data_IF_529441554992
#
_entry.id   IF_529441554992
#
_cell.length_a   1.000
_cell.length_b   1.000
_cell.length_c   1.000
_cell.angle_alpha   90.00
_cell.angle_beta   90.00
_cell.angle_gamma   90.00
#
_symmetry.space_group_name_H-M   'P 1'
#
loop_
_entity.id
_entity.type
_entity.pdbx_description
1 polymer ?
#
# COMPACT_ATOMS: atom_id res chain seq x y z
N UNK A 1 -8.91 3.82 -31.74
CA UNK A 1 -9.85 2.55 -30.70
C UNK A 1 -9.02 3.56 -29.00
N UNK A 2 -9.94 3.96 -28.44
CA UNK A 2 -9.72 4.42 -27.12
C UNK A 2 -9.65 3.13 -26.17
N UNK A 3 -8.81 2.89 -25.98
CA UNK A 3 -8.44 1.67 -24.52
C UNK A 3 -9.86 2.25 -24.14
N UNK A 4 -10.94 1.04 -23.27
CA UNK A 4 -11.50 1.08 -22.65
C UNK A 4 -11.33 1.46 -21.50
N UNK A 5 -11.22 2.16 -20.20
CA UNK A 5 -10.80 2.46 -19.18
C UNK A 5 -11.60 1.15 -18.50
N UNK A 6 -10.48 -0.44 -18.26
CA UNK A 6 -10.96 -1.56 -17.34
C UNK A 6 -10.85 -0.61 -16.30
N UNK A 7 -11.88 -1.32 -15.88
CA UNK A 7 -12.25 -0.98 -14.16
C UNK A 7 -11.01 -1.46 -13.32
N UNK A 8 -10.62 -0.78 -12.43
CA UNK A 8 -9.31 -0.72 -12.08
C UNK A 8 -9.71 -0.87 -10.59
N UNK A 9 -9.83 -2.33 -9.88
CA UNK A 9 -9.43 -2.05 -8.40
C UNK A 9 -8.65 -2.07 -7.48
N UNK A 10 -8.85 -1.47 -6.15
CA UNK A 10 -7.93 -1.78 -4.93
C UNK A 10 -8.39 -2.72 -3.81
N UNK A 11 -6.74 -3.12 -3.64
CA UNK A 11 -7.40 -4.13 -2.30
C UNK A 11 -5.82 -3.78 -1.12
N UNK A 12 -6.64 -3.83 -0.53
CA UNK A 12 -5.40 -3.54 0.78
C UNK A 12 -5.21 -4.52 1.46
N UNK A 13 -4.18 -5.15 1.89
CA UNK A 13 -3.77 -6.24 2.66
C UNK A 13 -3.12 -5.92 4.07
N UNK A 14 -3.01 -5.94 4.77
CA UNK A 14 -2.41 -5.70 6.20
C UNK A 14 -2.03 -7.13 7.01
N UNK A 15 -0.20 -6.94 7.07
CA UNK A 15 0.27 -7.77 7.65
C UNK A 15 1.07 -7.10 8.75
N UNK A 16 1.36 -7.79 9.96
CA UNK A 16 2.33 -7.11 10.57
C UNK A 16 3.30 -8.44 11.62
N UNK A 17 4.40 -8.14 11.54
CA UNK A 17 5.36 -8.52 12.17
C UNK A 17 6.47 -8.02 13.27
N UNK A 18 7.30 -8.38 13.89
CA UNK A 18 8.23 -8.12 14.77
C UNK A 18 9.48 -9.01 14.71
N UNK A 19 10.48 -8.18 14.72
CA UNK A 19 11.39 -8.65 14.27
C UNK A 19 12.50 -8.93 16.06
N UNK A 20 13.93 -9.30 15.92
CA UNK A 20 14.48 -9.42 17.13
C UNK A 20 14.95 -8.39 18.08
N UNK A 21 14.90 -7.17 17.34
CA UNK A 21 15.35 -5.93 18.22
C UNK A 21 13.81 -5.58 18.73
N UNK A 22 12.98 -5.97 18.82
CA UNK A 22 11.32 -5.70 18.99
C UNK A 22 11.00 -4.40 17.97
N UNK A 23 11.22 -4.25 17.16
CA UNK A 23 10.72 -3.51 17.11
C UNK A 23 9.46 -3.92 15.69
N UNK A 24 8.01 -3.53 15.79
CA UNK A 24 7.13 -4.19 15.30
C UNK A 24 6.97 -3.15 13.78
N UNK A 25 6.53 -3.97 12.80
CA UNK A 25 6.82 -3.59 11.58
C UNK A 25 4.54 -3.85 10.60
N UNK A 26 3.98 -2.59 10.90
CA UNK A 26 3.01 -2.91 10.04
C UNK A 26 3.24 -2.49 8.53
N UNK A 27 2.38 -3.76 7.57
CA UNK A 27 2.77 -3.87 6.45
C UNK A 27 1.71 -3.60 5.52
N UNK A 28 1.47 -2.51 5.06
CA UNK A 28 -0.06 -2.67 4.28
C UNK A 28 0.50 -2.89 2.33
N UNK A 29 -0.23 -3.84 2.24
CA UNK A 29 0.17 -4.38 1.01
C UNK A 29 -0.75 -3.90 -0.45
N UNK A 30 -0.50 -2.73 -1.00
CA UNK A 30 -1.74 -2.15 -1.68
C UNK A 30 -1.75 -2.48 -2.97
N UNK A 31 -2.52 -3.15 -4.01
CA UNK A 31 -2.92 -4.07 -4.83
C UNK A 31 -3.96 -3.04 -5.65
N UNK A 32 -3.17 -2.55 -7.05
CA UNK A 32 -4.42 -2.21 -7.88
C UNK A 32 -4.82 -3.21 -9.44
N UNK A 33 -5.50 -3.90 -9.48
CA UNK A 33 -6.22 -5.00 -10.19
C UNK A 33 -7.13 -4.47 -11.21
N UNK A 34 -7.20 -5.08 -12.11
CA UNK A 34 -8.11 -5.29 -13.11
C UNK A 34 -9.35 -5.82 -12.72
N UNK A 35 -10.46 -5.98 -13.11
CA UNK A 35 -11.72 -6.33 -12.45
C UNK A 35 -12.06 -7.87 -12.83
N UNK A 36 -10.86 -8.32 -13.66
CA UNK A 36 -10.58 -9.90 -14.10
C UNK A 36 -9.43 -10.14 -13.00
N UNK A 37 -9.13 -9.40 -12.45
CA UNK A 37 -8.28 -9.77 -11.25
C UNK A 37 -6.86 -9.89 -11.48
N UNK A 38 -6.06 -9.15 -12.88
CA UNK A 38 -4.90 -9.07 -13.31
C UNK A 38 -4.12 -8.03 -12.15
N UNK A 39 -3.46 -8.57 -11.46
CA UNK A 39 -2.78 -7.11 -10.24
C UNK A 39 -1.87 -6.33 -11.70
N UNK A 40 -2.22 -5.22 -11.89
CA UNK A 40 -1.42 -3.82 -12.47
C UNK A 40 -0.76 -3.16 -12.03
N UNK A 41 -0.72 -3.12 -10.50
CA UNK A 41 0.38 -2.42 -9.68
C UNK A 41 0.55 -3.28 -7.82
N UNK A 42 1.39 -3.35 -7.38
CA UNK A 42 1.89 -3.48 -6.08
C UNK A 42 2.93 -2.59 -5.64
N UNK A 43 1.70 -2.02 -4.32
CA UNK A 43 3.12 -1.33 -3.62
C UNK A 43 2.74 -1.35 -2.02
N UNK A 44 3.99 -1.71 -1.43
CA UNK A 44 3.87 -2.17 -0.06
C UNK A 44 4.25 -0.75 1.07
N UNK A 45 3.28 -0.76 1.97
CA UNK A 45 3.95 0.65 2.81
C UNK A 45 3.89 -0.32 3.88
N UNK A 46 4.98 0.13 4.50
CA UNK A 46 5.57 -0.26 5.90
C UNK A 46 6.17 0.82 6.72
N UNK A 47 5.07 0.57 7.83
CA UNK A 47 5.56 1.33 9.13
C UNK A 47 6.30 0.89 10.16
N UNK A 48 7.49 0.75 10.62
CA UNK A 48 8.22 0.29 11.48
C UNK A 48 7.83 1.67 12.92
N UNK A 49 7.96 0.50 13.91
CA UNK A 49 7.80 1.36 15.21
C UNK A 49 8.62 0.71 16.13
N UNK A 50 10.08 1.11 16.92
CA UNK A 50 10.61 1.08 17.57
C UNK A 50 9.80 0.75 18.71
N UNK A 51 10.71 0.31 19.95
CA UNK A 51 10.33 0.24 21.33
C UNK A 51 10.04 1.31 22.02
N UNK A 52 10.97 2.16 21.95
CA UNK A 52 10.99 3.33 22.31
C UNK A 52 9.81 4.26 21.18
N UNK A 53 8.53 4.55 20.85
CA UNK A 53 7.37 4.61 20.23
C UNK A 53 8.09 5.43 18.66
N UNK A 54 9.36 5.24 18.04
CA UNK A 54 9.76 6.03 17.16
C UNK A 54 9.27 5.08 15.82
N UNK A 55 8.50 6.08 14.96
CA UNK A 55 7.95 5.34 14.02
C UNK A 55 8.88 5.77 12.59
N UNK A 56 9.18 4.41 11.65
CA UNK A 56 9.71 5.06 10.39
C UNK A 56 9.03 4.37 9.55
N UNK A 57 8.69 5.29 8.37
CA UNK A 57 8.10 5.24 7.25
C UNK A 57 8.57 4.61 5.87
N UNK A 58 8.15 3.56 5.35
CA UNK A 58 9.14 3.71 3.88
C UNK A 58 8.32 2.56 2.81
N UNK A 59 8.41 2.52 1.50
CA UNK A 59 8.26 1.72 0.50
C UNK A 59 9.00 0.20 0.88
N UNK A 60 8.47 -0.11 0.92
CA UNK A 60 8.79 -2.21 0.85
C UNK A 60 8.59 -2.19 -1.11
N UNK A 61 8.06 -3.90 -1.39
CA UNK A 61 8.33 -3.56 -2.68
C UNK A 61 7.49 -3.49 -3.62
N UNK A 62 7.88 -2.37 -4.27
CA UNK A 62 6.88 -2.03 -5.96
C UNK A 62 6.89 -2.23 -7.09
N UNK A 63 6.20 -3.03 -7.64
CA UNK A 63 5.99 -3.24 -8.73
C UNK A 63 4.74 -2.21 -9.74
N UNK A 64 5.15 -2.29 -11.21
CA UNK A 64 4.38 -1.74 -11.82
C UNK A 64 4.36 -2.75 -12.96
N UNK A 65 3.22 -3.28 -13.63
CA UNK A 65 2.96 -4.47 -14.81
C UNK A 65 3.25 -3.27 -16.51
N UNK A 66 2.39 -2.08 -16.38
CA UNK A 66 3.02 -1.42 -17.61
C UNK A 66 3.19 0.21 -17.09
N UNK A 67 4.54 0.17 -17.19
CA UNK A 67 5.02 1.43 -17.07
C UNK A 67 4.83 2.67 -18.13
N UNK A 68 3.95 2.13 -19.62
CA UNK A 68 3.90 3.07 -20.23
C UNK A 68 2.63 3.64 -19.96
N UNK A 69 1.89 2.76 -18.90
CA UNK A 69 0.37 3.50 -18.66
C UNK A 69 0.95 4.71 -17.60
N UNK A 70 0.39 6.13 -18.08
CA UNK A 70 0.19 7.68 -17.24
C UNK A 70 -0.35 7.32 -16.04
N UNK A 71 -1.63 6.50 -15.65
CA UNK A 71 -1.87 6.52 -14.78
C UNK A 71 -1.54 5.32 -13.45
N UNK A 72 -1.09 4.10 -14.06
CA UNK A 72 -0.26 3.23 -12.86
C UNK A 72 0.91 4.19 -12.42
N UNK A 73 1.95 4.65 -13.64
CA UNK A 73 3.00 5.62 -13.42
C UNK A 73 2.85 6.84 -11.91
N UNK A 74 1.49 7.29 -12.67
CA UNK A 74 1.09 8.32 -10.95
C UNK A 74 0.84 7.78 -9.76
N UNK A 75 0.17 6.52 -10.10
CA UNK A 75 -0.41 5.62 -8.76
C UNK A 75 1.10 5.63 -8.03
N UNK A 76 1.44 4.77 -8.50
CA UNK A 76 3.20 4.23 -8.26
C UNK A 76 3.87 5.64 -7.85
N UNK A 77 3.56 6.81 -8.22
CA UNK A 77 4.88 7.87 -7.95
C UNK A 77 4.16 8.49 -6.78
N UNK A 78 3.05 8.34 -6.56
CA UNK A 78 1.82 8.87 -5.41
C UNK A 78 2.39 8.14 -4.22
N UNK A 79 2.51 7.04 -4.34
CA UNK A 79 2.91 6.32 -3.43
C UNK A 79 4.43 6.49 -2.45
N UNK A 80 5.46 6.79 -3.11
CA UNK A 80 6.62 7.29 -2.60
C UNK A 80 6.53 8.76 -2.20
N UNK A 81 6.02 9.43 -3.41
CA UNK A 81 5.98 10.86 -2.55
C UNK A 81 5.28 11.20 -1.07
N UNK A 82 4.27 10.40 -1.58
CA UNK A 82 3.09 10.64 0.17
C UNK A 82 3.43 9.01 1.05
N UNK A 83 4.26 8.31 1.33
CA UNK A 83 5.12 7.31 1.71
C UNK A 83 4.09 7.62 3.09
N UNK A 84 4.54 8.42 4.33
CA UNK A 84 4.43 8.32 5.54
C UNK A 84 2.88 8.87 5.56
N UNK A 85 2.33 9.65 4.48
CA UNK A 85 0.65 10.02 5.40
C UNK A 85 0.02 9.01 4.56
N UNK A 86 0.14 8.08 3.51
CA UNK A 86 -0.28 6.83 3.20
C UNK A 86 -0.31 5.81 3.95
N UNK A 87 0.86 5.56 4.79
CA UNK A 87 1.26 4.71 5.80
C UNK A 87 0.05 5.03 6.89
N UNK A 88 0.02 5.96 7.36
CA UNK A 88 -0.75 6.59 8.84
C UNK A 88 -2.36 6.61 7.96
N UNK A 89 -2.74 7.06 6.85
CA UNK A 89 -4.45 6.93 6.78
C UNK A 89 -4.40 5.79 6.58
N UNK A 90 -3.99 5.28 5.81
CA UNK A 90 -4.45 3.46 5.74
C UNK A 90 -4.41 2.46 6.65
N UNK A 91 -3.10 2.69 7.45
CA UNK A 91 -3.03 1.87 9.05
C UNK A 91 -4.28 2.38 9.93
N UNK A 92 -4.84 3.19 10.11
CA UNK A 92 -6.00 4.15 10.63
C UNK A 92 -7.41 3.43 9.99
N UNK A 93 -7.66 3.50 8.53
CA UNK A 93 -8.70 2.72 8.16
C UNK A 93 -8.33 1.51 8.51
N UNK A 94 -7.36 0.74 8.27
CA UNK A 94 -7.37 -0.54 8.45
C UNK A 94 -7.80 -1.01 9.94
N UNK A 95 -7.39 -0.05 10.87
CA UNK A 95 -7.79 -0.23 12.33
C UNK A 95 -9.16 -0.14 12.77
N UNK A 96 -9.85 1.01 11.98
CA UNK A 96 -11.11 1.05 12.02
C UNK A 96 -12.43 -0.03 11.56
N UNK A 97 -11.75 -0.63 10.33
CA UNK A 97 -12.19 -1.80 9.70
C UNK A 97 -12.41 -2.54 10.85
N UNK A 98 -10.83 -3.62 11.29
CA UNK A 98 -11.12 -4.20 12.02
C UNK A 98 -11.52 -4.35 13.74
N UNK A 99 -11.90 -2.89 14.01
CA UNK A 99 -12.88 -2.87 15.15
C UNK A 99 -14.43 -2.42 15.04
N UNK A 100 -14.59 -2.74 13.34
CA UNK A 100 -16.04 -2.81 12.84
C UNK A 100 -16.50 -0.98 12.97
N UNK A 101 -16.09 -0.04 13.01
CA UNK A 101 -16.26 1.37 12.98
C UNK A 101 -16.46 1.73 11.37
N UNK A 102 -16.29 0.65 10.39
CA UNK A 102 -16.29 0.88 9.24
C UNK A 102 -17.95 0.61 8.15
#
# INVERSE_FOLDING_TARGET
MSKEISELQFSLHYASETDSEKNTSAILTANIHTADGETQQLTQLICTTSPSGKKQYRIGTQKINDAGDPLLVAIESYWRKNTQESCVYLSEKTKQFIQGYL
#
